data_IF_577535978587
#
_entry.id   IF_577535978587
#
_cell.length_a   1.000
_cell.length_b   1.000
_cell.length_c   1.000
_cell.angle_alpha   90.00
_cell.angle_beta   90.00
_cell.angle_gamma   90.00
#
_symmetry.space_group_name_H-M   'P 1'
#
loop_
_entity.id
_entity.type
_entity.pdbx_description
1 polymer ?
#
# COMPACT_ATOMS: atom_id res chain seq x y z
N UNK A 1 -4.81 16.82 11.79
CA UNK A 1 -4.19 15.93 10.57
C UNK A 1 -4.19 14.71 11.03
N UNK A 2 -4.82 13.74 10.74
CA UNK A 2 -4.91 12.12 10.79
C UNK A 2 -3.72 11.58 10.15
N UNK A 3 -2.93 11.28 10.64
CA UNK A 3 -1.72 9.67 10.02
C UNK A 3 -1.86 9.14 9.94
N UNK A 4 -1.84 8.96 8.21
CA UNK A 4 -2.70 7.74 7.46
C UNK A 4 -1.14 7.12 7.21
N UNK A 5 -1.32 5.67 7.76
CA UNK A 5 -0.08 4.38 7.69
C UNK A 5 -0.48 3.77 6.26
N UNK A 6 0.57 3.68 5.70
CA UNK A 6 0.83 2.76 4.21
C UNK A 6 1.71 1.69 4.68
N UNK A 7 1.72 0.39 4.07
CA UNK A 7 2.53 -0.45 3.90
C UNK A 7 2.94 -0.94 2.79
N UNK A 8 4.67 -0.66 2.66
CA UNK A 8 5.22 -1.67 1.51
C UNK A 8 5.02 -2.97 0.63
N UNK A 9 4.44 -3.47 -0.15
CA UNK A 9 4.27 -5.15 -1.00
C UNK A 9 5.46 -5.49 -0.81
N UNK A 10 6.87 -5.03 -0.70
CA UNK A 10 8.22 -5.51 -1.37
C UNK A 10 7.69 -6.83 -0.42
N UNK A 11 8.05 -6.68 1.51
CA UNK A 11 8.67 -7.60 2.19
C UNK A 11 7.17 -8.66 2.09
N UNK A 12 6.34 -8.46 1.23
CA UNK A 12 4.77 -9.35 0.98
C UNK A 12 5.00 -10.78 0.25
N UNK A 13 5.06 -12.09 0.96
CA UNK A 13 4.86 -12.99 -0.05
C UNK A 13 3.42 -13.21 -0.71
N UNK A 14 3.54 -14.43 -1.79
CA UNK A 14 2.07 -14.12 -2.12
C UNK A 14 1.53 -13.97 -3.20
N UNK A 15 0.21 -13.87 -3.89
CA UNK A 15 -0.34 -12.79 -5.23
C UNK A 15 -0.52 -11.35 -4.32
N UNK A 16 -1.21 -11.05 -5.56
CA UNK A 16 -1.17 -9.19 -5.10
C UNK A 16 -2.40 -9.54 -4.09
N UNK A 17 -3.40 -10.44 -4.38
CA UNK A 17 -4.79 -10.00 -3.55
C UNK A 17 -4.42 -10.55 -1.97
N UNK A 18 -3.92 -11.54 -1.78
CA UNK A 18 -3.44 -12.11 -0.35
C UNK A 18 -2.54 -10.85 0.34
N UNK A 19 -1.69 -10.48 -0.55
CA UNK A 19 -0.78 -9.01 0.30
C UNK A 19 -1.92 -8.11 0.10
N UNK A 20 -2.79 -7.35 -0.41
CA UNK A 20 -3.98 -6.59 -0.11
C UNK A 20 -4.43 -6.54 1.33
N UNK A 21 -4.85 -8.11 1.36
CA UNK A 21 -5.58 -8.78 2.73
C UNK A 21 -4.97 -8.41 3.46
N UNK A 22 -3.64 -8.95 3.54
CA UNK A 22 -2.79 -8.67 5.18
C UNK A 22 -2.27 -7.09 5.35
N UNK A 23 -2.32 -6.33 4.41
CA UNK A 23 -2.68 -4.99 4.64
C UNK A 23 -3.49 -4.29 5.42
N UNK A 24 -4.79 -4.84 4.74
CA UNK A 24 -5.74 -4.59 5.17
C UNK A 24 -6.06 -5.09 6.95
N UNK A 25 -5.85 -5.96 7.17
CA UNK A 25 -5.66 -6.80 8.21
C UNK A 25 -4.87 -6.32 9.18
N UNK A 26 -3.64 -5.70 8.93
CA UNK A 26 -2.90 -5.20 10.06
C UNK A 26 -3.53 -3.27 10.50
N UNK A 27 -4.48 -3.40 9.44
CA UNK A 27 -4.93 -1.49 10.19
C UNK A 27 -4.25 -0.61 9.11
N UNK A 28 -4.08 -1.31 8.25
CA UNK A 28 -3.33 0.13 6.93
C UNK A 28 -4.37 0.74 6.46
N UNK A 29 -4.48 1.95 5.75
CA UNK A 29 -5.55 2.75 5.22
C UNK A 29 -4.83 2.71 3.88
N UNK A 30 -3.68 2.21 3.35
CA UNK A 30 -3.68 1.81 2.24
C UNK A 30 -2.53 1.46 2.17
N UNK A 31 -2.06 0.96 0.82
CA UNK A 31 -0.16 0.63 -0.13
C UNK A 31 0.60 1.48 -0.74
N UNK A 32 1.97 1.11 -0.92
CA UNK A 32 3.01 1.52 -1.70
C UNK A 32 3.16 -0.13 -2.47
N UNK A 33 3.30 -0.26 -4.13
CA UNK A 33 4.14 -1.08 -4.72
C UNK A 33 4.76 -0.81 -5.76
N UNK A 34 5.94 -0.72 -5.90
CA UNK A 34 6.58 0.01 -7.13
C UNK A 34 7.26 -1.06 -7.80
N UNK A 35 6.67 -1.86 -8.46
CA UNK A 35 7.01 -2.89 -9.39
C UNK A 35 5.51 -3.19 -10.43
N UNK A 36 4.49 -2.93 -9.94
CA UNK A 36 3.39 -2.90 -10.95
C UNK A 36 2.73 -1.43 -11.45
N UNK A 37 2.50 -1.67 -12.18
CA UNK A 37 1.79 -0.13 -12.69
C UNK A 37 0.05 -0.23 -11.88
N UNK A 38 0.27 1.27 -11.92
CA UNK A 38 -0.95 2.03 -11.00
C UNK A 38 -2.35 0.96 -11.88
N UNK A 39 -2.46 0.96 -12.63
CA UNK A 39 -3.79 0.35 -13.05
C UNK A 39 -3.88 -1.39 -13.16
N UNK A 40 -3.42 -1.53 -12.70
CA UNK A 40 -3.49 -3.19 -12.41
C UNK A 40 -3.63 -3.08 -10.96
N UNK A 41 -3.01 -1.95 -9.85
CA UNK A 41 -3.45 -2.30 -8.70
C UNK A 41 -4.65 -1.70 -8.27
N UNK A 42 -5.30 -0.61 -8.82
CA UNK A 42 -6.57 0.03 -8.74
C UNK A 42 -7.91 -0.75 -8.04
N UNK A 43 -7.80 -1.57 -9.03
CA UNK A 43 -9.29 -2.44 -8.92
C UNK A 43 -9.34 -3.53 -7.73
N UNK A 44 -8.00 -3.73 -7.19
CA UNK A 44 -7.66 -4.75 -6.59
C UNK A 44 -7.46 -4.07 -5.17
N UNK A 45 -6.73 -2.63 -4.95
CA UNK A 45 -7.09 -1.26 -3.92
C UNK A 45 -8.41 -1.37 -3.68
N UNK A 46 -9.32 -1.41 -4.59
CA UNK A 46 -10.50 -0.67 -4.19
C UNK A 46 -11.28 -1.91 -3.56
N UNK A 47 -10.90 -3.03 -4.04
CA UNK A 47 -11.48 -4.28 -3.46
C UNK A 47 -11.69 -4.09 -1.92
N UNK A 48 -10.39 -4.43 -1.47
CA UNK A 48 -9.67 -4.08 -0.24
C UNK A 48 -10.56 -2.77 0.76
N UNK A 49 -10.56 -1.55 -0.19
CA UNK A 49 -10.99 -0.52 0.72
C UNK A 49 -9.74 0.16 1.21
N UNK A 50 -8.27 -0.44 -0.06
CA UNK A 50 -7.11 0.52 0.69
C UNK A 50 -6.94 1.44 -0.41
N UNK A 51 -6.36 2.93 -0.11
CA UNK A 51 -6.15 3.88 -0.48
C UNK A 51 -4.65 3.46 -1.26
N UNK A 52 -4.21 3.51 -2.51
CA UNK A 52 -3.17 3.27 -3.41
C UNK A 52 -2.40 4.83 -3.37
N UNK A 53 -1.03 4.41 -2.90
CA UNK A 53 -0.14 5.43 -2.70
C UNK A 53 1.13 5.48 -4.00
N UNK A 54 1.03 6.10 -4.96
CA UNK A 54 2.39 5.90 -5.96
C UNK A 54 3.21 7.07 -5.53
N UNK A 55 4.72 6.43 -4.88
CA UNK A 55 5.41 7.50 -5.10
C UNK A 55 5.90 8.13 -6.27
N UNK A 56 4.93 9.35 -6.55
CA UNK A 56 5.46 10.34 -7.80
C UNK A 56 6.52 10.92 -7.19
N UNK A 57 7.78 10.63 -7.34
CA UNK A 57 9.69 10.99 -6.50
C UNK A 57 9.15 12.15 -5.38
N UNK A 58 9.29 12.29 -4.12
CA UNK A 58 10.06 12.79 -3.40
C UNK A 58 8.97 13.88 -2.33
N UNK A 59 7.92 13.90 -2.61
CA UNK A 59 7.35 14.47 -1.69
C UNK A 59 6.73 14.59 -0.27
N UNK A 60 6.78 13.45 0.14
CA UNK A 60 6.59 13.24 1.76
C UNK A 60 7.22 12.11 2.33
N UNK A 61 8.63 12.26 2.67
CA UNK A 61 9.03 10.93 3.24
C UNK A 61 8.47 10.65 4.49
N UNK A 62 7.56 11.71 5.59
CA UNK A 62 7.53 11.47 6.66
C UNK A 62 6.04 10.46 7.20
N UNK A 63 5.41 9.88 5.85
CA UNK A 63 4.21 9.62 6.02
C UNK A 63 4.10 7.86 6.03
N UNK A 64 5.42 7.50 5.87
CA UNK A 64 6.19 5.89 5.85
C UNK A 64 6.76 5.36 6.82
N UNK A 65 6.13 4.57 7.89
CA UNK A 65 6.83 3.93 8.84
C UNK A 65 7.53 2.89 8.77
N UNK A 66 8.95 3.36 8.23
CA UNK A 66 9.82 1.90 8.53
C UNK A 66 9.35 0.91 9.25
N UNK A 67 9.40 -0.38 8.67
CA UNK A 67 9.31 -1.64 9.73
C UNK A 67 7.84 -2.05 9.76
N UNK A 68 7.86 -3.62 8.79
CA UNK A 68 7.52 -4.73 9.27
C UNK A 68 8.75 -5.42 9.16
#
# INVERSE_FOLDING_TARGET
MRIRYYATLWPLGGDLDARLAAVKAAGFEGFEDWVRPHAELRPVAEKHGLAYRAMVGGDEPDAFRRGL
#
